data_IF_595722086229
#
_entry.id   IF_595722086229
#
_cell.length_a   1.000
_cell.length_b   1.000
_cell.length_c   1.000
_cell.angle_alpha   90.00
_cell.angle_beta   90.00
_cell.angle_gamma   90.00
#
_symmetry.space_group_name_H-M   'P 1'
#
loop_
_entity.id
_entity.type
_entity.pdbx_description
1 polymer ?
#
# COMPACT_ATOMS: atom_id res chain seq x y z
N UNK A 1 1.00 56.69 61.17
CA UNK A 1 0.05 56.97 59.87
C UNK A 1 1.28 56.15 58.50
N UNK A 2 0.70 55.54 57.57
CA UNK A 2 1.51 54.70 56.88
C UNK A 2 1.53 55.60 55.45
N UNK A 3 2.69 56.03 55.26
CA UNK A 3 2.64 56.75 54.47
C UNK A 3 1.86 56.66 52.63
N UNK A 4 1.23 57.30 52.46
CA UNK A 4 0.58 56.95 51.20
C UNK A 4 1.02 57.37 49.92
N UNK A 5 1.82 56.02 49.57
CA UNK A 5 2.57 56.04 47.97
C UNK A 5 1.86 56.47 46.76
N UNK A 6 2.19 57.25 45.84
CA UNK A 6 1.43 56.86 44.26
C UNK A 6 1.81 55.97 43.76
N UNK A 7 1.09 55.45 42.57
CA UNK A 7 0.87 53.86 42.38
C UNK A 7 2.01 53.93 41.36
N UNK A 8 3.03 54.68 40.70
CA UNK A 8 4.41 54.80 40.11
C UNK A 8 5.16 54.45 41.69
N UNK A 9 5.16 55.09 42.36
CA UNK A 9 6.17 55.10 43.19
C UNK A 9 6.29 53.26 43.61
N UNK A 10 5.00 52.88 44.17
CA UNK A 10 5.12 51.44 44.46
C UNK A 10 5.29 50.84 43.43
N UNK A 11 4.97 50.72 42.11
CA UNK A 11 5.59 49.86 41.18
C UNK A 11 7.09 50.01 40.85
N UNK A 12 8.03 51.07 41.13
CA UNK A 12 9.13 51.33 40.72
C UNK A 12 9.56 50.78 42.08
N UNK A 13 9.08 50.19 43.42
CA UNK A 13 9.48 49.45 44.73
C UNK A 13 9.41 47.99 44.38
N UNK A 14 8.60 47.70 43.46
CA UNK A 14 8.12 46.49 42.65
C UNK A 14 8.95 46.11 41.61
N UNK A 15 9.79 47.48 40.69
CA UNK A 15 11.05 46.59 40.08
C UNK A 15 12.37 46.33 40.85
N UNK A 16 12.13 47.68 41.67
CA UNK A 16 13.82 47.49 42.33
C UNK A 16 13.80 45.90 42.97
N UNK A 17 12.70 45.16 43.64
CA UNK A 17 12.53 44.43 44.52
C UNK A 17 12.75 43.13 43.33
N UNK A 18 11.99 43.03 42.20
CA UNK A 18 12.33 42.41 41.06
C UNK A 18 13.94 42.44 40.73
N UNK A 19 14.25 43.91 40.27
CA UNK A 19 15.52 43.36 39.51
C UNK A 19 16.76 43.01 40.73
N UNK A 20 16.72 43.57 41.98
CA UNK A 20 17.45 43.32 42.93
C UNK A 20 17.64 41.57 43.18
N UNK A 21 16.14 40.93 43.17
CA UNK A 21 16.00 39.12 43.41
C UNK A 21 16.54 38.06 42.68
N UNK A 22 15.96 39.07 41.17
CA UNK A 22 16.60 38.30 39.81
C UNK A 22 17.51 38.83 38.65
N UNK A 23 17.90 39.79 39.46
CA UNK A 23 19.39 40.75 38.51
C UNK A 23 19.05 40.73 36.80
N UNK A 24 20.08 40.45 36.74
CA UNK A 24 20.51 40.16 35.19
C UNK A 24 20.71 39.03 34.45
N UNK A 25 20.95 37.50 35.42
CA UNK A 25 20.80 36.67 35.29
C UNK A 25 19.70 36.03 34.48
N UNK A 26 20.30 35.22 33.31
CA UNK A 26 19.17 34.13 32.52
C UNK A 26 19.23 32.57 33.36
N UNK A 27 17.87 32.59 32.99
CA UNK A 27 17.04 31.48 34.17
C UNK A 27 16.87 30.45 33.06
N UNK A 28 17.12 29.03 32.57
CA UNK A 28 16.88 28.29 31.93
C UNK A 28 15.20 28.22 32.16
N UNK A 29 14.15 28.52 31.06
CA UNK A 29 12.36 28.00 31.76
C UNK A 29 11.99 26.99 30.29
N UNK A 30 11.48 25.84 31.02
CA UNK A 30 10.94 25.01 30.14
C UNK A 30 9.44 25.33 29.66
N UNK A 31 8.93 25.91 28.93
CA UNK A 31 7.49 26.19 29.15
C UNK A 31 6.86 25.85 27.44
N UNK A 32 5.62 25.90 27.68
CA UNK A 32 4.97 25.41 25.83
C UNK A 32 4.50 27.18 25.24
N UNK A 33 4.98 27.37 24.01
CA UNK A 33 4.51 28.37 23.88
C UNK A 33 2.88 28.45 23.11
N UNK A 34 2.57 29.42 23.56
CA UNK A 34 0.56 29.18 23.07
C UNK A 34 0.73 30.65 22.11
N UNK A 35 1.53 31.44 22.34
CA UNK A 35 1.52 33.10 21.21
C UNK A 35 2.50 32.90 21.08
N UNK A 36 2.92 33.21 19.45
CA UNK A 36 4.51 33.51 19.26
C UNK A 36 4.01 33.95 17.41
N UNK A 37 3.85 35.85 17.84
CA UNK A 37 3.88 36.62 16.50
C UNK A 37 4.86 37.62 16.91
N UNK A 38 4.87 38.45 15.87
CA UNK A 38 5.70 39.25 15.27
C UNK A 38 5.31 40.73 15.18
N UNK A 39 6.28 41.72 15.73
CA UNK A 39 5.37 42.65 15.72
C UNK A 39 6.96 43.74 15.10
N UNK A 40 7.02 44.46 13.82
CA UNK A 40 8.16 45.04 13.51
C UNK A 40 9.45 43.98 13.70
N UNK A 41 10.43 44.75 14.06
CA UNK A 41 11.62 43.88 14.01
C UNK A 41 11.39 42.76 15.78
N UNK A 42 10.60 42.80 16.73
CA UNK A 42 10.54 42.09 17.74
C UNK A 42 9.43 40.98 17.71
N UNK A 43 9.60 39.51 18.26
CA UNK A 43 8.71 38.89 18.63
C UNK A 43 8.32 39.34 19.84
N UNK A 44 6.50 39.04 20.37
CA UNK A 44 6.05 38.67 21.38
C UNK A 44 5.11 37.62 21.78
N UNK A 45 5.41 36.79 22.24
CA UNK A 45 4.57 35.64 22.72
C UNK A 45 4.09 35.31 24.12
N UNK A 46 3.38 34.19 24.45
CA UNK A 46 3.15 33.65 25.80
C UNK A 46 3.44 32.48 26.05
N UNK A 47 4.40 31.91 27.39
CA UNK A 47 4.95 31.17 27.93
C UNK A 47 3.96 30.49 28.88
N UNK A 48 3.46 29.19 28.67
CA UNK A 48 2.60 28.43 28.94
C UNK A 48 3.31 26.84 29.75
N UNK A 49 2.58 26.92 31.25
CA UNK A 49 2.77 25.38 31.55
C UNK A 49 1.35 24.86 31.73
N UNK A 50 1.17 23.53 31.39
CA UNK A 50 -0.14 22.49 31.32
C UNK A 50 0.37 21.07 32.30
N UNK A 51 -0.47 21.20 33.52
CA UNK A 51 -0.23 19.62 34.24
C UNK A 51 -1.09 18.50 33.41
N UNK A 52 -1.52 18.97 32.58
CA UNK A 52 -2.06 17.02 31.79
C UNK A 52 -3.52 17.00 32.17
N UNK A 53 -3.68 17.80 33.29
CA UNK A 53 -5.14 17.15 34.20
C UNK A 53 -5.93 18.09 33.76
N UNK A 54 -5.75 19.93 34.06
CA UNK A 54 -5.94 20.68 33.92
C UNK A 54 -6.76 21.31 32.24
N UNK A 55 -7.94 21.87 32.37
CA UNK A 55 -8.33 22.43 31.00
C UNK A 55 -7.35 23.98 30.88
N UNK A 56 -6.74 24.73 31.57
CA UNK A 56 -6.16 25.60 31.74
C UNK A 56 -4.95 25.62 32.49
N UNK A 57 -3.93 26.29 32.19
CA UNK A 57 -2.68 26.46 32.48
C UNK A 57 -2.37 26.78 33.92
N UNK A 58 -1.32 26.19 34.17
CA UNK A 58 -1.14 26.08 35.54
C UNK A 58 -0.25 27.44 35.79
N UNK A 59 0.36 27.55 34.48
CA UNK A 59 1.25 28.98 34.87
C UNK A 59 1.50 29.59 33.67
N UNK A 60 1.74 31.29 33.89
CA UNK A 60 1.11 31.83 32.02
C UNK A 60 2.01 33.17 32.29
N UNK A 61 2.79 33.28 31.43
CA UNK A 61 3.29 34.53 31.17
C UNK A 61 3.92 35.40 29.91
N UNK A 62 3.82 36.13 29.70
CA UNK A 62 4.06 36.87 28.35
C UNK A 62 5.60 37.10 28.24
N UNK A 63 6.35 36.62 26.94
CA UNK A 63 7.28 36.90 27.15
C UNK A 63 7.93 37.84 25.49
N UNK A 64 8.89 38.29 25.61
CA UNK A 64 9.40 39.26 24.43
C UNK A 64 10.92 38.52 24.09
N UNK A 65 11.10 38.50 22.73
CA UNK A 65 12.12 38.15 22.46
C UNK A 65 12.75 39.61 21.35
N UNK A 66 13.73 40.05 21.59
CA UNK A 66 14.01 41.66 20.67
C UNK A 66 14.85 41.30 19.89
N UNK A 67 14.68 42.49 18.83
CA UNK A 67 15.86 42.31 18.01
C UNK A 67 16.88 41.59 17.66
N UNK A 68 17.27 42.68 18.48
CA UNK A 68 18.58 41.79 18.52
C UNK A 68 19.23 40.18 19.46
N UNK A 69 18.29 39.96 19.22
CA UNK A 69 18.25 38.47 19.89
C UNK A 69 17.27 37.48 19.11
N UNK A 70 16.83 37.81 18.16
CA UNK A 70 15.23 37.38 17.30
C UNK A 70 16.27 36.25 16.19
N UNK A 71 17.46 36.92 15.58
CA UNK A 71 18.19 36.31 14.29
C UNK A 71 19.03 35.43 15.32
N UNK A 72 19.44 35.65 16.20
CA UNK A 72 20.49 34.69 16.89
C UNK A 72 19.98 32.98 17.43
N UNK A 73 18.51 33.28 17.88
CA UNK A 73 17.64 32.15 18.20
C UNK A 73 16.58 31.69 17.35
N UNK A 74 15.96 32.42 16.30
CA UNK A 74 15.38 31.84 15.05
C UNK A 74 16.34 31.01 14.41
N UNK A 75 17.96 31.52 14.25
CA UNK A 75 18.59 30.64 13.56
C UNK A 75 19.05 29.88 14.32
N UNK A 76 19.51 29.34 15.74
CA UNK A 76 20.06 28.78 16.16
C UNK A 76 18.94 27.71 16.55
N UNK A 77 17.79 28.02 16.61
CA UNK A 77 16.29 26.71 16.35
C UNK A 77 16.34 26.33 15.09
N UNK A 78 16.45 26.68 14.02
CA UNK A 78 16.52 26.17 12.49
C UNK A 78 17.18 25.65 12.29
N UNK A 79 18.20 26.04 12.51
CA UNK A 79 19.57 25.28 12.50
C UNK A 79 19.56 23.27 13.05
N UNK A 80 19.58 23.58 14.25
CA UNK A 80 19.12 22.22 15.35
C UNK A 80 17.82 21.75 14.68
N UNK A 81 16.81 22.12 14.46
CA UNK A 81 16.04 21.26 14.60
C UNK A 81 14.87 21.34 13.32
N UNK A 82 15.24 22.33 12.03
CA UNK A 82 14.98 22.34 10.76
C UNK A 82 13.91 22.62 10.65
N UNK A 83 13.15 23.93 11.45
CA UNK A 83 12.05 24.32 11.73
C UNK A 83 12.10 25.87 12.25
N UNK A 84 10.86 26.72 12.24
CA UNK A 84 10.98 27.96 12.89
C UNK A 84 10.17 27.79 14.53
N UNK A 85 10.38 28.74 14.97
CA UNK A 85 9.25 28.26 16.46
C UNK A 85 8.10 29.17 16.13
N UNK A 86 7.10 28.45 16.59
CA UNK A 86 5.69 28.29 16.56
C UNK A 86 5.15 27.97 18.00
N UNK A 87 3.61 28.04 17.85
CA UNK A 87 2.57 28.26 19.16
C UNK A 87 2.70 26.96 19.19
N UNK A 88 1.95 26.16 20.71
CA UNK A 88 2.33 24.71 20.89
C UNK A 88 3.41 23.97 20.80
N UNK A 89 4.73 24.65 20.99
CA UNK A 89 6.04 23.78 20.92
C UNK A 89 6.60 23.93 22.70
N UNK A 90 7.13 23.14 22.87
CA UNK A 90 7.66 23.05 24.37
C UNK A 90 8.94 23.29 23.91
N UNK A 91 9.36 24.04 24.46
CA UNK A 91 11.04 24.98 24.42
C UNK A 91 11.44 25.68 25.46
N UNK A 92 13.14 24.90 25.94
CA UNK A 92 13.89 25.33 26.83
C UNK A 92 14.27 26.69 26.49
N UNK A 93 13.73 28.06 27.14
CA UNK A 93 14.18 29.18 27.05
C UNK A 93 15.38 29.28 28.11
N UNK A 94 16.36 30.14 27.78
CA UNK A 94 16.64 31.09 28.79
C UNK A 94 16.30 32.40 28.46
N UNK A 95 15.89 32.90 30.19
CA UNK A 95 15.14 33.82 30.27
C UNK A 95 15.46 35.09 31.08
N UNK A 96 15.34 36.05 30.91
CA UNK A 96 15.29 37.05 32.02
C UNK A 96 14.12 37.78 32.34
N UNK A 97 14.18 38.31 33.67
CA UNK A 97 13.17 38.98 34.03
C UNK A 97 12.95 40.18 33.89
N UNK A 98 11.62 40.46 33.48
CA UNK A 98 11.43 42.29 33.36
C UNK A 98 10.52 42.50 34.03
N UNK A 99 10.39 43.36 34.51
CA UNK A 99 9.41 44.23 35.23
C UNK A 99 9.20 45.93 34.80
N UNK A 100 7.82 46.21 33.99
CA UNK A 100 7.41 47.32 33.48
C UNK A 100 6.57 48.01 34.23
N UNK A 101 6.25 49.40 34.59
CA UNK A 101 5.52 49.90 35.44
C UNK A 101 4.21 50.08 34.72
N UNK A 102 4.26 50.01 33.39
CA UNK A 102 3.03 50.29 32.95
C UNK A 102 2.24 49.20 32.31
N UNK A 103 3.22 48.01 31.74
CA UNK A 103 2.98 46.41 31.21
C UNK A 103 2.85 45.23 32.27
N UNK A 104 3.65 45.42 33.30
CA UNK A 104 3.36 44.88 34.45
C UNK A 104 5.03 43.41 34.09
N UNK A 105 4.62 42.35 34.47
CA UNK A 105 5.60 41.51 34.93
C UNK A 105 5.68 40.82 33.17
N UNK A 106 7.15 40.69 32.41
CA UNK A 106 7.11 39.74 31.41
C UNK A 106 8.99 39.20 31.55
N UNK A 107 9.13 38.05 30.52
CA UNK A 107 10.29 37.46 30.25
C UNK A 107 11.01 37.86 29.03
N UNK A 108 12.33 38.49 29.29
CA UNK A 108 12.94 38.77 27.77
C UNK A 108 13.50 37.40 27.53
N UNK A 109 13.41 37.05 26.58
CA UNK A 109 14.26 35.74 25.79
C UNK A 109 15.92 36.02 25.54
N UNK A 110 16.54 35.56 26.12
CA UNK A 110 18.25 35.62 25.94
C UNK A 110 18.30 34.53 25.09
N UNK A 111 17.96 33.36 25.16
CA UNK A 111 18.72 32.49 24.38
C UNK A 111 17.41 30.82 24.02
N UNK A 112 18.16 29.74 23.68
CA UNK A 112 17.20 28.59 23.55
C UNK A 112 18.21 27.36 23.15
N UNK A 113 17.61 26.38 23.84
CA UNK A 113 18.37 25.04 23.74
C UNK A 113 17.41 24.49 22.75
N UNK A 114 17.91 24.30 21.22
CA UNK A 114 16.96 23.15 20.67
C UNK A 114 17.12 21.96 21.32
N UNK A 115 17.95 21.03 21.53
CA UNK A 115 18.26 19.73 21.81
C UNK A 115 16.85 19.26 23.16
N UNK A 116 16.38 20.53 23.78
CA UNK A 116 15.48 19.74 24.71
C UNK A 116 14.57 19.72 24.42
N UNK A 117 13.75 20.73 23.30
CA UNK A 117 12.42 20.53 22.06
C UNK A 117 12.85 19.07 21.14
N UNK A 118 14.05 18.32 20.89
CA UNK A 118 14.42 17.24 20.25
C UNK A 118 14.03 16.02 20.85
N UNK A 119 14.56 16.16 22.28
CA UNK A 119 15.06 15.11 23.56
C UNK A 119 12.94 15.30 24.02
N UNK A 120 12.17 16.29 24.14
CA UNK A 120 10.79 15.62 24.45
C UNK A 120 9.65 15.35 23.76
N UNK A 121 10.37 15.49 22.07
CA UNK A 121 9.71 14.61 21.01
C UNK A 121 9.61 13.33 21.01
N UNK A 122 10.87 12.72 21.61
CA UNK A 122 11.51 11.65 21.68
C UNK A 122 10.83 10.91 22.44
N UNK A 123 11.18 11.67 23.74
CA UNK A 123 10.51 10.79 24.61
C UNK A 123 9.24 10.65 24.61
N UNK A 124 8.29 11.72 24.26
CA UNK A 124 6.95 11.32 23.68
C UNK A 124 6.83 10.37 22.97
N UNK A 125 7.31 9.96 21.92
CA UNK A 125 7.47 8.82 20.99
C UNK A 125 7.57 7.60 21.62
N UNK A 126 8.96 7.48 22.38
CA UNK A 126 8.95 6.20 23.52
C UNK A 126 7.63 5.86 24.24
N UNK A 127 7.05 6.82 25.04
CA UNK A 127 6.11 6.95 26.22
C UNK A 127 5.19 6.16 25.20
N UNK A 128 4.78 6.57 24.36
CA UNK A 128 3.61 5.94 23.21
C UNK A 128 3.53 4.60 23.16
N UNK A 129 4.88 4.08 21.83
CA UNK A 129 5.46 2.79 22.09
C UNK A 129 5.00 2.04 22.92
N UNK A 130 5.37 2.38 24.83
CA UNK A 130 5.88 1.60 25.62
C UNK A 130 4.32 1.29 26.04
N UNK A 131 3.27 2.61 26.03
CA UNK A 131 1.59 2.33 26.42
C UNK A 131 1.27 1.55 25.39
N UNK A 132 1.22 1.44 23.77
CA UNK A 132 0.86 0.45 23.30
C UNK A 132 1.36 -0.92 23.22
N UNK A 133 2.74 -1.24 23.38
CA UNK A 133 3.28 -2.10 23.88
C UNK A 133 2.37 -3.22 25.53
N UNK A 134 2.77 -2.34 26.27
CA UNK A 134 1.74 -2.65 27.69
C UNK A 134 0.40 -2.98 27.31
N UNK A 135 -0.12 -2.37 26.61
CA UNK A 135 -2.24 -3.06 26.18
C UNK A 135 -1.62 -3.79 25.05
N UNK A 136 -0.60 -4.65 24.50
CA UNK A 136 -0.53 -5.59 23.82
C UNK A 136 -0.96 -5.32 22.64
N UNK A 137 -1.07 -4.17 21.97
CA UNK A 137 -1.35 -3.79 20.82
C UNK A 137 -0.67 -3.47 20.10
N UNK A 138 0.65 -3.03 20.26
CA UNK A 138 1.63 -2.73 19.36
C UNK A 138 2.11 -2.96 17.61
N UNK A 139 1.84 -4.65 18.00
CA UNK A 139 2.17 -5.21 16.86
C UNK A 139 1.31 -5.72 15.70
N UNK A 140 -0.14 -5.38 16.45
CA UNK A 140 -1.23 -5.91 15.89
C UNK A 140 -1.42 -5.61 13.88
N UNK A 141 -1.19 -4.41 13.78
CA UNK A 141 -1.31 -4.08 12.69
C UNK A 141 -0.23 -4.33 11.60
N UNK A 142 0.71 -3.85 12.16
CA UNK A 142 2.22 -4.54 11.78
C UNK A 142 2.25 -5.93 11.15
N UNK A 143 1.75 -6.69 12.00
CA UNK A 143 1.72 -8.18 11.75
C UNK A 143 0.86 -8.70 10.24
N UNK A 144 -0.14 -8.09 10.11
CA UNK A 144 -1.29 -8.11 8.86
C UNK A 144 0.02 -8.49 7.67
N UNK A 145 -0.88 -8.89 7.05
CA UNK A 145 -0.34 -9.42 5.85
C UNK A 145 -0.93 -8.67 4.79
N UNK A 146 -0.35 -8.19 4.13
CA UNK A 146 -0.63 -7.41 2.82
C UNK A 146 -1.41 -7.85 1.64
N UNK A 147 -2.23 -7.27 1.18
CA UNK A 147 -2.70 -8.15 0.12
C UNK A 147 -2.07 -8.15 -1.16
N UNK A 148 -2.09 -9.33 -1.81
CA UNK A 148 -1.48 -9.66 -3.34
C UNK A 148 -1.90 -8.92 -4.37
N UNK A 149 -2.95 -8.04 -4.62
CA UNK A 149 -3.38 -7.36 -5.10
C UNK A 149 -4.19 -5.77 -4.60
N UNK A 150 -4.30 -4.71 -4.93
CA UNK A 150 -4.89 -3.74 -4.89
C UNK A 150 -6.15 -3.50 -5.93
N UNK A 151 -7.81 -3.65 -5.22
CA UNK A 151 -8.75 -2.86 -5.73
C UNK A 151 -9.56 -1.57 -5.06
N UNK A 152 -9.18 -2.05 -3.76
CA UNK A 152 -9.80 -0.84 -3.26
C UNK A 152 -9.24 -0.56 -1.84
N UNK A 153 -8.58 1.29 -2.19
CA UNK A 153 -7.81 1.61 -1.04
C UNK A 153 -8.65 2.93 -0.66
N UNK A 154 -8.70 2.93 0.74
CA UNK A 154 -9.29 3.63 1.56
C UNK A 154 -8.12 4.59 1.63
N UNK A 155 -8.16 5.89 1.12
CA UNK A 155 -7.06 6.81 1.45
C UNK A 155 -7.50 8.64 2.13
N UNK A 156 -6.67 8.25 3.68
CA UNK A 156 -6.86 9.04 4.51
C UNK A 156 -5.63 10.24 4.35
N UNK A 157 -6.35 11.59 3.81
CA UNK A 157 -5.50 13.14 3.39
C UNK A 157 -6.39 13.91 3.72
N UNK A 158 -5.49 15.55 3.57
CA UNK A 158 -5.88 16.34 3.52
C UNK A 158 -5.94 17.21 2.13
N UNK A 159 -7.71 17.72 1.54
CA UNK A 159 -7.57 17.77 0.30
C UNK A 159 -6.93 18.99 -0.23
N UNK A 160 -6.19 19.78 1.20
CA UNK A 160 -5.89 21.38 0.70
C UNK A 160 -4.22 20.77 0.88
N UNK A 161 -4.00 19.74 1.21
CA UNK A 161 -1.85 19.80 0.98
C UNK A 161 -1.37 19.83 0.13
N UNK A 162 -0.56 20.18 0.28
CA UNK A 162 0.19 20.46 -1.27
C UNK A 162 1.10 19.17 -1.88
N UNK A 163 1.17 17.99 -0.80
CA UNK A 163 1.76 16.70 -1.16
C UNK A 163 0.48 15.85 -2.31
N UNK A 164 -0.64 16.33 -2.62
CA UNK A 164 -1.68 15.35 -3.20
C UNK A 164 -1.05 15.54 -4.51
N UNK A 165 -0.65 16.31 -5.41
CA UNK A 165 -0.53 16.37 -6.99
C UNK A 165 0.13 14.94 -7.23
N UNK A 166 1.52 14.25 -6.59
CA UNK A 166 1.73 13.00 -7.39
C UNK A 166 1.24 12.32 -6.97
N UNK A 167 0.82 11.86 -6.00
CA UNK A 167 -0.30 10.77 -4.92
C UNK A 167 -1.09 10.31 -6.26
N UNK A 168 -2.36 11.89 -6.68
CA UNK A 168 -3.51 11.43 -6.97
C UNK A 168 -3.23 11.36 -8.79
N UNK A 169 -1.95 11.74 -9.23
CA UNK A 169 -1.63 11.50 -10.28
C UNK A 169 -1.78 10.20 -10.86
N UNK A 170 -1.19 9.58 -10.31
CA UNK A 170 -0.81 8.26 -10.15
C UNK A 170 -1.69 7.04 -10.04
N UNK A 171 -2.85 8.10 -8.83
CA UNK A 171 -4.40 7.23 -8.54
C UNK A 171 -4.92 7.42 -9.58
N UNK A 172 -5.26 8.08 -9.72
CA UNK A 172 -6.13 8.65 -10.98
C UNK A 172 -5.97 8.16 -12.32
N UNK A 173 -4.76 7.70 -12.52
CA UNK A 173 -3.99 6.69 -14.12
C UNK A 173 -4.61 5.73 -13.40
N UNK A 174 -4.61 4.77 -12.80
CA UNK A 174 -5.55 3.54 -12.12
C UNK A 174 -6.73 3.48 -12.21
N UNK A 175 -7.33 4.14 -11.48
CA UNK A 175 -8.50 4.53 -12.04
C UNK A 175 -9.34 4.63 -12.79
N UNK A 176 -8.83 5.70 -13.93
CA UNK A 176 -9.36 5.64 -15.16
C UNK A 176 -9.27 4.39 -16.16
N UNK A 177 -8.07 3.34 -15.74
CA UNK A 177 -8.10 2.27 -16.46
C UNK A 177 -8.69 1.17 -15.68
N UNK A 178 -9.76 1.67 -14.86
CA UNK A 178 -10.57 1.13 -14.42
C UNK A 178 -9.68 -0.12 -13.10
N UNK A 179 -7.95 -0.09 -12.49
CA UNK A 179 -7.28 -1.29 -11.86
C UNK A 179 -7.56 -1.16 -10.29
N UNK A 180 -7.63 0.12 -9.85
CA UNK A 180 -8.11 0.34 -7.93
C UNK A 180 -8.57 1.38 -8.25
N UNK A 181 -9.65 1.43 -7.18
CA UNK A 181 -10.29 2.44 -6.47
C UNK A 181 -9.89 3.05 -5.40
N UNK A 182 -10.16 4.11 -5.34
CA UNK A 182 -9.13 5.33 -4.16
C UNK A 182 -10.44 6.03 -3.44
N UNK A 183 -11.15 5.89 -2.04
CA UNK A 183 -11.96 6.24 -1.36
C UNK A 183 -10.73 7.01 -0.71
N UNK A 184 -11.23 8.38 -0.65
CA UNK A 184 -10.98 9.33 0.25
C UNK A 184 -11.39 9.83 1.27
N UNK A 185 -11.04 9.73 2.28
CA UNK A 185 -11.35 10.50 3.65
C UNK A 185 -10.91 11.34 4.48
N UNK A 186 -11.54 12.78 4.07
CA UNK A 186 -10.37 14.01 4.17
C UNK A 186 -10.41 13.47 5.65
N UNK A 187 -9.29 13.90 6.17
CA UNK A 187 -8.96 14.54 7.75
C UNK A 187 -7.95 16.05 7.34
N UNK A 188 -8.09 16.42 8.96
CA UNK A 188 -6.89 16.97 9.28
C UNK A 188 -5.78 17.03 9.61
N UNK A 189 -4.88 17.32 8.75
CA UNK A 189 -3.25 16.21 8.55
C UNK A 189 -2.28 17.23 9.43
N UNK A 190 -2.99 18.33 10.35
CA UNK A 190 -2.08 19.26 11.31
C UNK A 190 -3.02 19.89 12.13
N UNK A 191 -1.95 20.39 12.97
CA UNK A 191 -2.90 21.17 14.35
C UNK A 191 -3.38 20.26 15.23
N UNK A 192 -3.84 20.43 16.33
CA UNK A 192 -4.31 19.59 17.63
C UNK A 192 -5.61 18.94 17.56
N UNK A 193 -6.38 19.49 16.30
CA UNK A 193 -7.44 18.75 16.02
C UNK A 193 -7.09 17.16 14.93
N UNK A 194 -5.86 17.21 14.92
CA UNK A 194 -5.09 16.00 13.72
C UNK A 194 -5.44 14.32 13.81
N UNK A 195 -5.22 14.08 15.32
CA UNK A 195 -5.35 12.97 15.45
C UNK A 195 -7.30 12.39 16.16
N UNK A 196 -7.57 13.30 16.59
CA UNK A 196 -9.35 13.59 16.43
C UNK A 196 -9.96 12.83 14.70
N UNK A 197 -9.41 13.92 13.71
CA UNK A 197 -9.80 13.76 12.89
C UNK A 197 -9.65 13.05 11.79
N UNK A 198 -8.39 12.24 12.40
CA UNK A 198 -7.65 10.62 11.42
C UNK A 198 -8.59 9.68 12.16
N UNK A 199 -8.13 9.66 13.12
CA UNK A 199 -9.09 8.73 13.92
C UNK A 199 -10.54 8.23 13.93
N UNK A 200 -11.13 9.54 13.74
CA UNK A 200 -12.46 9.50 12.90
C UNK A 200 -12.70 9.09 11.65
N UNK A 201 -11.90 9.36 10.68
CA UNK A 201 -11.73 8.39 9.66
C UNK A 201 -11.16 7.21 9.11
N UNK A 202 -10.60 6.76 10.65
CA UNK A 202 -10.51 5.23 10.81
C UNK A 202 -11.84 4.49 11.65
N UNK A 203 -12.12 5.34 12.17
CA UNK A 203 -13.43 4.50 12.65
C UNK A 203 -15.23 4.48 11.45
N UNK A 204 -14.74 5.58 10.58
CA UNK A 204 -15.60 5.58 9.25
C UNK A 204 -15.18 4.68 8.41
N UNK A 205 -14.28 4.37 8.18
CA UNK A 205 -13.48 2.79 7.28
C UNK A 205 -13.71 1.43 8.18
N UNK A 206 -13.66 1.36 9.29
CA UNK A 206 -13.94 0.15 9.91
C UNK A 206 -15.30 -0.07 9.89
N UNK A 207 -16.33 0.88 9.82
CA UNK A 207 -17.65 0.26 9.53
C UNK A 207 -18.09 -0.51 8.02
N UNK A 208 -16.87 0.04 7.44
CA UNK A 208 -17.37 -1.22 6.07
C UNK A 208 -15.76 -1.28 5.99
N UNK A 209 -15.30 -2.07 6.63
CA UNK A 209 -13.71 -2.75 6.68
C UNK A 209 -13.44 -3.65 5.27
N UNK A 210 -15.06 -4.71 5.03
CA UNK A 210 -14.57 -5.54 4.07
C UNK A 210 -14.38 -5.01 2.91
N UNK A 211 -14.71 -3.50 2.35
CA UNK A 211 -14.89 -3.11 1.03
C UNK A 211 -13.00 -2.95 0.62
N UNK A 212 -12.22 -2.35 1.63
CA UNK A 212 -11.18 -1.96 1.14
C UNK A 212 -9.91 -3.28 1.49
N UNK A 213 -9.13 -3.24 0.54
CA UNK A 213 -7.87 -3.97 0.30
C UNK A 213 -6.40 -3.84 1.60
N UNK A 214 -7.17 -2.03 2.00
CA UNK A 214 -5.75 -1.44 2.24
C UNK A 214 -6.17 0.17 2.76
N UNK A 215 -5.78 0.66 4.05
CA UNK A 215 -5.43 1.61 3.94
C UNK A 215 -4.37 2.68 4.07
N UNK A 216 -4.27 3.93 3.07
CA UNK A 216 -3.32 4.68 3.34
C UNK A 216 -3.84 5.69 3.69
N UNK A 217 -2.90 6.30 5.00
CA UNK A 217 -2.46 7.18 5.81
C UNK A 217 -0.90 8.33 4.90
N UNK A 218 -1.64 8.98 4.21
CA UNK A 218 -0.47 10.45 3.68
C UNK A 218 -0.97 11.76 3.98
N UNK A 219 -0.18 12.35 4.05
CA UNK A 219 0.34 13.59 4.26
C UNK A 219 1.35 13.84 2.88
N UNK A 220 0.80 15.23 2.71
CA UNK A 220 1.78 15.83 1.35
C UNK A 220 2.80 17.10 2.54
N UNK A 221 3.79 17.57 1.85
CA UNK A 221 4.65 18.35 2.30
C UNK A 221 3.98 19.46 3.43
N UNK A 222 5.02 19.70 4.33
CA UNK A 222 5.18 20.51 5.31
C UNK A 222 5.83 20.57 6.69
N UNK A 223 6.46 21.27 7.46
CA UNK A 223 7.16 21.53 8.29
C UNK A 223 7.52 19.97 8.88
N UNK A 224 8.41 19.84 9.37
CA UNK A 224 9.09 18.81 10.16
C UNK A 224 8.10 19.00 11.79
N UNK A 225 7.79 20.15 12.21
CA UNK A 225 6.75 20.09 13.39
C UNK A 225 5.71 19.71 13.10
N UNK A 226 4.78 19.90 12.45
CA UNK A 226 3.46 18.92 11.67
C UNK A 226 3.88 17.90 11.51
N UNK A 227 4.57 17.01 11.67
CA UNK A 227 4.39 15.66 11.81
C UNK A 227 4.39 15.34 13.52
N UNK A 228 4.41 16.09 14.73
CA UNK A 228 4.38 15.73 15.93
C UNK A 228 3.06 15.48 16.16
N UNK A 229 2.39 15.62 15.36
CA UNK A 229 0.53 15.83 15.35
C UNK A 229 0.22 14.38 15.11
N UNK A 230 1.59 13.98 14.35
CA UNK A 230 1.26 12.10 14.32
C UNK A 230 1.55 11.11 15.65
N UNK A 231 2.45 11.89 16.36
CA UNK A 231 3.09 11.20 17.87
C UNK A 231 1.57 11.04 18.50
N UNK A 232 1.01 10.54 18.56
CA UNK A 232 -0.20 11.19 19.13
C UNK A 232 -1.13 9.69 19.80
N UNK A 233 -1.51 9.39 20.67
CA UNK A 233 -1.55 8.17 21.13
C UNK A 233 -3.03 7.21 20.77
N UNK A 234 -4.17 8.01 20.53
CA UNK A 234 -5.17 8.07 20.34
C UNK A 234 -5.11 7.08 18.65
N UNK A 235 -4.22 8.21 17.56
CA UNK A 235 -3.94 7.74 16.50
C UNK A 235 -3.25 6.54 16.19
N UNK A 236 -2.28 6.49 16.92
CA UNK A 236 -1.59 5.21 17.25
C UNK A 236 -2.48 4.34 17.63
N UNK A 237 -3.56 4.19 18.46
CA UNK A 237 -4.36 3.00 18.60
C UNK A 237 -5.49 2.67 17.72
N UNK A 238 -5.53 3.68 16.94
CA UNK A 238 -7.17 3.47 15.64
C UNK A 238 -5.66 2.95 14.47
N UNK A 239 -4.78 3.09 14.24
CA UNK A 239 -3.74 2.38 13.50
C UNK A 239 -3.53 0.96 13.94
N UNK A 240 -2.94 0.27 15.25
CA UNK A 240 -2.84 -0.50 15.90
C UNK A 240 -4.16 -1.58 15.81
N UNK A 241 -5.87 -1.44 16.21
CA UNK A 241 -7.06 -1.84 16.22
C UNK A 241 -7.22 -1.70 14.94
N UNK A 242 -6.96 -1.54 13.31
CA UNK A 242 -7.55 -1.84 12.36
C UNK A 242 -7.29 -2.67 11.74
N UNK A 243 -8.15 -3.79 11.32
CA UNK A 243 -7.91 -4.70 10.68
C UNK A 243 -7.52 -5.05 9.26
N UNK A 244 -7.77 -3.99 8.92
CA UNK A 244 -6.82 -3.76 7.64
C UNK A 244 -5.58 -3.13 7.59
N UNK A 245 -5.08 -3.45 6.76
CA UNK A 245 -3.34 -3.05 6.67
C UNK A 245 -3.05 -1.63 6.55
N UNK A 246 -2.01 -0.97 7.11
CA UNK A 246 -2.11 0.13 7.02
C UNK A 246 -0.50 0.38 6.36
N UNK A 247 -0.60 1.85 5.65
CA UNK A 247 0.53 2.63 4.68
C UNK A 247 0.42 3.24 5.10
N UNK A 248 1.42 3.79 5.72
CA UNK A 248 2.04 5.10 5.87
C UNK A 248 2.68 5.86 5.57
N UNK A 249 2.78 6.81 4.78
CA UNK A 249 2.98 7.84 3.96
C UNK A 249 3.16 9.74 4.18
N UNK A 250 3.54 9.78 5.28
CA UNK A 250 3.68 10.77 5.81
C UNK A 250 4.60 11.85 6.23
N UNK A 251 5.95 10.97 6.17
CA UNK A 251 7.89 11.68 6.32
C UNK A 251 8.09 11.65 5.72
N UNK A 252 9.72 12.09 5.95
CA UNK A 252 10.82 12.02 5.17
C UNK A 252 12.05 11.13 6.04
N UNK A 253 12.77 10.33 5.37
CA UNK A 253 13.76 9.53 5.56
C UNK A 253 14.69 9.94 6.71
N UNK A 254 14.55 10.95 7.18
CA UNK A 254 14.75 11.44 8.74
C UNK A 254 13.97 11.36 9.55
N UNK A 255 12.85 11.89 9.13
CA UNK A 255 12.18 11.91 10.61
C UNK A 255 10.74 10.56 10.82
N UNK A 256 10.74 10.02 11.72
CA UNK A 256 10.18 9.03 11.93
C UNK A 256 9.13 8.75 13.24
N UNK A 257 7.79 9.08 12.75
CA UNK A 257 6.87 9.43 13.34
C UNK A 257 6.40 7.69 14.40
N UNK A 258 5.85 7.86 15.66
CA UNK A 258 5.17 6.50 16.05
C UNK A 258 4.48 5.76 15.50
N UNK A 259 3.86 6.09 13.80
CA UNK A 259 3.24 5.91 13.00
C UNK A 259 3.71 4.79 11.99
N UNK A 260 4.99 5.36 11.87
CA UNK A 260 6.12 5.06 10.93
C UNK A 260 6.12 3.12 11.52
N UNK A 261 6.80 3.06 13.12
CA UNK A 261 6.46 1.99 14.35
C UNK A 261 5.69 0.70 14.02
N UNK A 262 4.42 1.13 13.69
CA UNK A 262 3.19 0.42 14.09
C UNK A 262 2.16 -0.29 12.98
N UNK A 263 2.19 0.87 11.65
CA UNK A 263 1.55 0.44 10.70
C UNK A 263 2.47 -0.86 9.60
N UNK A 264 1.61 -1.23 9.04
CA UNK A 264 1.75 -2.30 8.24
C UNK A 264 3.49 -2.24 7.07
N UNK A 265 3.26 -1.31 6.59
CA UNK A 265 4.36 -0.83 6.27
C UNK A 265 4.95 0.83 6.08
N UNK A 266 5.30 1.34 6.13
CA UNK A 266 6.31 2.71 6.34
C UNK A 266 6.93 2.74 4.89
N UNK A 267 6.69 4.19 4.20
CA UNK A 267 6.90 5.15 3.07
C UNK A 267 7.48 6.45 3.44
N UNK A 268 8.26 6.81 2.60
CA UNK A 268 8.98 8.25 3.12
C UNK A 268 7.99 9.52 2.55
N UNK A 269 7.28 8.63 1.28
CA UNK A 269 6.21 10.12 0.76
C UNK A 269 4.99 9.53 0.18
N UNK A 270 4.35 10.08 0.13
CA UNK A 270 2.80 9.50 -1.26
C UNK A 270 3.20 8.90 -2.17
N UNK A 271 4.30 9.68 -2.60
CA UNK A 271 4.23 9.29 -4.63
C UNK A 271 5.21 7.73 -4.11
N UNK A 272 5.72 7.34 -3.45
CA UNK A 272 5.99 5.84 -2.58
C UNK A 272 5.06 5.24 -2.13
N UNK A 273 3.84 5.00 -2.27
CA UNK A 273 3.26 4.41 -1.75
C UNK A 273 2.12 4.04 -2.56
N UNK A 274 1.99 5.40 -3.38
CA UNK A 274 1.45 4.89 -4.99
C UNK A 274 2.04 4.22 -5.60
N UNK A 275 3.28 4.38 -5.95
CA UNK A 275 4.60 3.62 -6.87
C UNK A 275 3.98 2.15 -6.54
N UNK A 276 4.18 1.88 -5.13
CA UNK A 276 4.18 0.96 -4.45
C UNK A 276 3.03 -0.08 -4.99
N UNK A 277 1.97 0.74 -4.42
CA UNK A 277 0.80 0.37 -5.30
C UNK A 277 0.21 0.03 -6.42
N UNK A 278 0.92 0.64 -7.60
CA UNK A 278 0.69 0.70 -8.89
C UNK A 278 1.80 -0.18 -9.67
N UNK A 279 3.08 -0.48 -8.65
CA UNK A 279 3.75 -1.73 -9.17
C UNK A 279 3.48 -2.89 -8.93
N UNK A 280 2.80 -3.07 -8.14
CA UNK A 280 2.31 -4.29 -7.46
C UNK A 280 0.94 -5.11 -8.27
N UNK A 281 -0.04 -3.74 -8.44
CA UNK A 281 -1.00 -3.56 -10.01
C UNK A 281 -0.55 -4.47 -11.35
N UNK A 282 0.60 -3.68 -11.62
CA UNK A 282 1.13 -3.84 -12.70
C UNK A 282 2.06 -5.12 -13.19
N UNK A 283 2.73 -5.24 -12.14
CA UNK A 283 3.43 -6.93 -11.83
C UNK A 283 2.37 -7.81 -11.85
N UNK A 284 1.33 -7.75 -11.03
CA UNK A 284 0.39 -9.27 -11.37
C UNK A 284 -0.36 -9.00 -12.44
N UNK A 285 -1.30 -8.14 -13.22
CA UNK A 285 -1.20 -7.60 -14.49
C UNK A 285 -0.01 -8.36 -15.55
N UNK A 286 0.83 -7.94 -15.63
CA UNK A 286 2.14 -8.63 -16.53
C UNK A 286 2.13 -10.39 -15.75
N UNK A 287 2.09 -10.50 -14.63
CA UNK A 287 2.35 -11.71 -14.07
C UNK A 287 0.98 -13.03 -14.73
N UNK A 288 -0.57 -12.60 -14.52
CA UNK A 288 -1.50 -12.63 -15.25
C UNK A 288 -1.35 -13.17 -16.53
N UNK A 289 -0.87 -12.17 -17.22
CA UNK A 289 -0.71 -12.38 -18.73
C UNK A 289 0.60 -13.03 -19.25
N UNK A 290 1.69 -13.72 -18.66
CA UNK A 290 3.04 -14.17 -18.94
C UNK A 290 2.19 -15.81 -18.16
N UNK A 291 1.77 -15.76 -17.25
CA UNK A 291 1.26 -17.19 -16.69
C UNK A 291 0.02 -17.54 -17.97
N UNK A 292 -0.98 -16.86 -18.51
CA UNK A 292 -2.20 -17.19 -19.88
C UNK A 292 -1.25 -16.97 -20.91
N UNK A 293 -0.41 -17.12 -21.45
CA UNK A 293 0.12 -17.21 -22.37
C UNK A 293 1.25 -18.35 -22.55
N UNK A 294 1.48 -18.72 -21.30
CA UNK A 294 2.03 -19.38 -20.97
C UNK A 294 1.32 -21.02 -20.68
N UNK A 295 0.19 -21.19 -20.33
CA UNK A 295 -0.77 -21.93 -20.54
C UNK A 295 -0.97 -22.54 -21.61
N UNK A 296 -1.64 -21.40 -22.37
CA UNK A 296 -2.24 -21.46 -23.65
C UNK A 296 -0.38 -22.26 -24.63
N UNK A 297 0.37 -21.78 -24.36
CA UNK A 297 1.55 -22.27 -25.34
C UNK A 297 1.95 -23.56 -24.55
N UNK A 298 1.81 -24.05 -23.07
CA UNK A 298 2.14 -25.35 -22.95
C UNK A 298 1.31 -26.66 -23.34
N UNK A 299 -0.27 -25.89 -23.11
CA UNK A 299 -1.99 -26.15 -23.63
C UNK A 299 -1.27 -27.02 -25.67
N UNK A 300 -1.02 -25.89 -26.50
CA UNK A 300 -0.97 -26.14 -27.70
C UNK A 300 0.28 -27.25 -27.81
N UNK A 301 1.93 -27.14 -27.08
CA UNK A 301 2.66 -27.77 -26.79
C UNK A 301 2.31 -29.61 -26.80
N UNK A 302 1.57 -29.66 -25.72
CA UNK A 302 0.95 -31.26 -25.23
C UNK A 302 0.09 -31.55 -26.21
N UNK A 303 -1.17 -30.35 -26.87
CA UNK A 303 -1.59 -31.08 -27.73
C UNK A 303 -0.83 -31.94 -28.98
N UNK A 304 0.03 -30.63 -29.13
CA UNK A 304 0.64 -31.38 -30.93
C UNK A 304 1.70 -32.90 -30.42
N UNK A 305 2.38 -32.53 -28.91
CA UNK A 305 3.05 -33.84 -28.69
C UNK A 305 2.43 -35.11 -28.56
N UNK A 306 0.96 -35.03 -27.92
CA UNK A 306 0.07 -36.48 -27.60
C UNK A 306 -0.33 -36.93 -29.14
N UNK A 307 -0.66 -35.48 -30.53
CA UNK A 307 -1.15 -36.35 -31.58
C UNK A 307 0.71 -36.21 -32.29
N UNK A 308 1.24 -36.48 -31.51
CA UNK A 308 2.72 -36.65 -32.69
C UNK A 308 2.61 -38.23 -32.01
N UNK A 309 2.47 -38.62 -30.92
CA UNK A 309 2.87 -40.00 -30.23
C UNK A 309 1.64 -40.99 -30.82
N UNK A 310 0.60 -40.46 -30.77
CA UNK A 310 -0.72 -41.23 -31.29
C UNK A 310 0.18 -41.27 -33.07
N UNK A 311 0.08 -40.76 -33.68
CA UNK A 311 0.36 -40.96 -35.26
C UNK A 311 1.52 -42.03 -35.02
N UNK A 312 2.16 -41.97 -33.81
CA UNK A 312 3.63 -42.79 -34.24
C UNK A 312 3.24 -44.60 -33.58
N UNK A 313 2.21 -44.37 -32.87
CA UNK A 313 2.11 -45.60 -32.06
C UNK A 313 0.90 -45.67 -33.36
N UNK A 314 0.11 -45.41 -34.00
CA UNK A 314 -0.41 -46.06 -35.31
C UNK A 314 0.29 -46.55 -36.30
N UNK A 315 1.50 -45.70 -36.75
CA UNK A 315 2.51 -46.16 -37.84
C UNK A 315 3.25 -47.34 -37.04
N UNK A 316 3.79 -47.09 -36.14
CA UNK A 316 4.43 -48.28 -35.26
C UNK A 316 3.62 -49.55 -36.16
N UNK A 317 1.97 -49.43 -35.69
CA UNK A 317 1.30 -50.79 -35.02
C UNK A 317 0.90 -51.02 -36.37
N UNK A 318 0.57 -50.32 -37.12
CA UNK A 318 0.38 -50.16 -39.07
C UNK A 318 1.22 -51.10 -39.19
N UNK A 319 2.95 -51.14 -39.11
CA UNK A 319 3.57 -51.64 -39.76
C UNK A 319 4.42 -52.84 -39.40
N UNK A 320 4.02 -52.85 -37.88
CA UNK A 320 3.72 -54.05 -37.13
C UNK A 320 3.04 -55.22 -37.21
N UNK A 321 1.71 -54.91 -38.28
CA UNK A 321 0.55 -55.39 -38.43
C UNK A 321 0.80 -56.09 -40.05
N UNK A 322 1.32 -55.17 -40.76
CA UNK A 322 1.59 -55.70 -41.83
C UNK A 322 2.97 -57.10 -41.98
N UNK A 323 4.02 -56.36 -41.10
CA UNK A 323 4.79 -57.49 -41.34
C UNK A 323 4.36 -58.66 -40.22
N UNK A 324 3.43 -58.91 -39.57
CA UNK A 324 3.20 -60.42 -39.09
C UNK A 324 2.04 -60.60 -40.15
N UNK A 325 1.53 -60.19 -40.99
CA UNK A 325 0.89 -60.70 -42.14
C UNK A 325 1.29 -61.34 -43.08
N UNK A 326 2.37 -60.62 -43.73
CA UNK A 326 3.30 -60.88 -44.46
C UNK A 326 4.31 -62.03 -43.84
N UNK A 327 4.56 -62.28 -42.67
CA UNK A 327 5.46 -63.20 -41.93
C UNK A 327 4.32 -64.49 -42.27
N UNK A 328 3.12 -64.03 -41.12
CA UNK A 328 2.16 -65.41 -41.58
C UNK A 328 1.35 -66.11 -43.15
N UNK A 329 1.59 -64.90 -43.85
CA UNK A 329 1.45 -65.30 -45.37
C UNK A 329 2.79 -66.42 -45.96
N UNK A 330 3.63 -65.94 -45.84
CA UNK A 330 5.18 -66.32 -46.20
C UNK A 330 4.91 -67.99 -45.22
N UNK A 331 4.78 -68.86 -43.87
CA UNK A 331 4.66 -69.31 -43.22
C UNK A 331 3.41 -69.96 -44.07
N UNK A 332 2.52 -69.77 -43.96
CA UNK A 332 1.56 -70.51 -45.09
C UNK A 332 1.62 -70.88 -45.98
N UNK A 333 2.17 -69.88 -47.05
CA UNK A 333 2.81 -70.46 -48.14
C UNK A 333 3.75 -71.39 -48.01
N UNK A 334 4.95 -71.58 -47.23
CA UNK A 334 5.69 -72.44 -47.11
C UNK A 334 5.10 -73.76 -46.87
N UNK A 335 4.55 -73.70 -45.36
CA UNK A 335 3.94 -75.19 -45.02
C UNK A 335 2.63 -75.56 -46.41
N UNK A 336 2.02 -74.27 -47.27
CA UNK A 336 1.12 -75.23 -48.01
C UNK A 336 2.00 -75.47 -49.05
N UNK A 337 3.01 -75.40 -49.56
CA UNK A 337 4.11 -75.75 -50.16
C UNK A 337 4.88 -76.97 -50.11
N UNK A 338 4.97 -77.07 -48.54
CA UNK A 338 5.64 -78.52 -48.34
C UNK A 338 4.83 -79.55 -47.56
N UNK A 339 3.60 -79.00 -47.25
CA UNK A 339 2.15 -80.15 -47.31
C UNK A 339 2.16 -80.55 -48.76
N UNK A 340 1.53 -79.98 -49.90
CA UNK A 340 1.76 -80.21 -51.23
C UNK A 340 2.59 -80.96 -51.38
N UNK A 341 4.01 -80.64 -50.90
CA UNK A 341 4.93 -81.77 -51.64
C UNK A 341 4.83 -83.00 -51.06
N UNK A 342 4.96 -83.24 -49.37
CA UNK A 342 4.65 -84.29 -48.85
C UNK A 342 3.37 -85.03 -49.60
N UNK A 343 1.97 -84.30 -49.36
CA UNK A 343 1.11 -84.74 -50.33
C UNK A 343 1.22 -85.52 -51.44
N UNK A 344 2.20 -84.82 -52.63
CA UNK A 344 2.28 -85.71 -53.52
C UNK A 344 2.70 -86.78 -53.56
N UNK A 345 3.56 -87.20 -52.55
CA UNK A 345 4.56 -88.03 -52.19
C UNK A 345 4.00 -89.48 -51.58
N UNK A 346 2.47 -89.05 -50.84
CA UNK A 346 2.10 -89.71 -49.87
C UNK A 346 0.30 -89.16 -50.03
N UNK A 347 -0.26 -89.95 -51.37
CA UNK A 347 -1.76 -89.62 -51.56
C UNK A 347 -2.48 -89.01 -50.92
N UNK A 348 -3.09 -88.45 -50.90
CA UNK A 348 -4.66 -88.09 -50.53
C UNK A 348 -5.23 -88.00 -48.94
N UNK A 349 -4.02 -88.50 -48.27
CA UNK A 349 -4.82 -88.29 -46.45
C UNK A 349 -4.66 -87.02 -46.00
N UNK A 350 -3.80 -86.42 -46.53
CA UNK A 350 -3.52 -84.96 -45.94
C UNK A 350 -4.21 -84.07 -46.07
N UNK A 351 -5.40 -84.03 -47.03
CA UNK A 351 -5.42 -82.61 -47.68
C UNK A 351 -6.81 -81.92 -46.45
N UNK A 352 -7.60 -82.91 -46.40
CA UNK A 352 -8.07 -82.74 -45.13
C UNK A 352 -7.78 -81.46 -43.95
N UNK A 353 -6.30 -82.48 -43.51
CA UNK A 353 -5.56 -81.57 -42.13
C UNK A 353 -4.90 -80.32 -42.93
N UNK A 354 -4.50 -80.18 -43.79
CA UNK A 354 -3.73 -79.03 -44.43
C UNK A 354 -4.77 -77.66 -45.03
N UNK A 355 -6.35 -78.28 -45.11
CA UNK A 355 -7.66 -77.41 -44.99
C UNK A 355 -7.96 -76.99 -43.39
N UNK A 356 -7.41 -77.84 -42.50
CA UNK A 356 -8.36 -77.81 -41.30
C UNK A 356 -7.13 -75.97 -40.71
N UNK A 357 -6.15 -76.81 -41.06
CA UNK A 357 -4.80 -75.50 -40.72
C UNK A 357 -5.10 -74.54 -41.08
N UNK A 358 -4.80 -74.39 -42.19
CA UNK A 358 -5.28 -73.19 -43.03
C UNK A 358 -7.01 -72.71 -42.43
N UNK A 359 -7.59 -73.29 -42.34
CA UNK A 359 -9.28 -72.03 -41.88
C UNK A 359 -8.60 -71.94 -40.16
N UNK A 360 -7.99 -72.64 -39.45
CA UNK A 360 -7.96 -72.28 -38.41
C UNK A 360 -6.13 -71.11 -38.36
N UNK A 361 -5.75 -71.01 -38.80
CA UNK A 361 -4.58 -69.53 -39.39
C UNK A 361 -5.25 -68.92 -39.72
N UNK A 362 -6.71 -68.95 -40.45
CA UNK A 362 -7.23 -67.65 -41.16
C UNK A 362 -8.24 -67.63 -39.82
N UNK A 363 -9.25 -67.92 -39.06
CA UNK A 363 -9.75 -67.66 -38.01
C UNK A 363 -9.02 -67.41 -36.65
N UNK A 364 -7.74 -67.93 -36.35
CA UNK A 364 -6.84 -66.85 -35.34
C UNK A 364 -6.44 -65.68 -36.24
N UNK A 365 -6.02 -65.24 -37.12
CA UNK A 365 -5.52 -63.66 -37.65
C UNK A 365 -6.37 -63.43 -37.54
N UNK A 366 -8.04 -63.68 -37.86
CA UNK A 366 -8.71 -62.75 -37.75
C UNK A 366 -9.36 -62.52 -36.94
N UNK A 367 -9.31 -63.20 -35.74
CA UNK A 367 -9.59 -62.91 -34.14
C UNK A 367 -8.53 -61.88 -33.52
N UNK A 368 -7.37 -62.01 -34.02
CA UNK A 368 -5.79 -61.45 -33.87
C UNK A 368 -6.23 -59.61 -34.51
N UNK A 369 -6.31 -60.00 -35.52
CA UNK A 369 -6.37 -58.20 -35.57
C UNK A 369 -7.73 -57.73 -35.62
N UNK A 370 -8.97 -58.31 -34.73
CA UNK A 370 -9.87 -57.74 -34.34
C UNK A 370 -9.55 -57.38 -32.68
N UNK A 371 -8.52 -58.24 -32.30
CA UNK A 371 -8.33 -57.73 -30.68
C UNK A 371 -7.73 -57.04 -30.63
N UNK A 372 -6.53 -56.59 -31.53
CA UNK A 372 -5.70 -55.39 -31.64
C UNK A 372 -6.76 -54.24 -32.40
N UNK A 373 -7.37 -54.15 -33.20
CA UNK A 373 -7.69 -53.54 -33.88
C UNK A 373 -9.24 -52.98 -32.80
N UNK A 374 -9.47 -53.54 -31.41
CA UNK A 374 -10.30 -53.17 -30.30
C UNK A 374 -9.43 -52.26 -29.77
N UNK A 375 -8.26 -52.65 -29.49
CA UNK A 375 -7.55 -52.13 -28.39
C UNK A 375 -6.81 -50.83 -28.89
N UNK A 376 -6.49 -50.30 -30.39
CA UNK A 376 -6.37 -49.39 -30.82
C UNK A 376 -7.33 -48.14 -30.66
N UNK A 377 -8.49 -48.46 -31.15
CA UNK A 377 -10.13 -48.28 -30.93
C UNK A 377 -10.23 -47.29 -29.28
N UNK A 378 -9.92 -48.51 -28.63
CA UNK A 378 -10.13 -48.30 -27.14
C UNK A 378 -9.27 -47.00 -26.76
N UNK A 379 -7.94 -47.65 -26.52
CA UNK A 379 -6.26 -46.58 -26.95
C UNK A 379 -6.74 -45.47 -27.14
N UNK A 380 -7.24 -45.43 -28.29
CA UNK A 380 -7.73 -43.93 -29.21
C UNK A 380 -8.69 -43.03 -28.70
N UNK A 381 -9.64 -44.03 -28.33
CA UNK A 381 -10.62 -42.94 -27.55
C UNK A 381 -10.31 -42.58 -26.40
N UNK A 382 -9.64 -43.75 -25.55
CA UNK A 382 -9.05 -42.78 -24.10
C UNK A 382 -7.84 -41.73 -24.19
N UNK A 383 -7.48 -42.16 -25.18
CA UNK A 383 -6.77 -40.70 -24.99
C UNK A 383 -7.29 -39.24 -25.83
N UNK A 384 -7.98 -39.73 -26.63
CA UNK A 384 -9.02 -38.43 -26.84
C UNK A 384 -9.62 -37.71 -26.17
N UNK A 385 -10.02 -38.98 -25.29
CA UNK A 385 -10.76 -38.27 -23.83
C UNK A 385 -10.13 -37.32 -22.63
N UNK A 386 -8.76 -38.11 -22.65
CA UNK A 386 -7.94 -37.33 -22.02
C UNK A 386 -7.31 -35.81 -22.29
N UNK A 387 -7.37 -36.27 -23.67
CA UNK A 387 -6.90 -34.33 -24.23
C UNK A 387 -8.02 -33.76 -24.14
N UNK A 388 -9.29 -33.91 -24.64
CA UNK A 388 -10.33 -33.08 -24.37
C UNK A 388 -10.54 -33.10 -22.63
N UNK A 389 -10.27 -33.22 -21.69
CA UNK A 389 -10.43 -33.16 -20.13
C UNK A 389 -9.16 -32.22 -20.05
N UNK A 390 -8.44 -32.89 -20.88
CA UNK A 390 -6.93 -31.49 -20.24
C UNK A 390 -7.43 -30.23 -20.69
N UNK A 391 -8.02 -30.17 -22.24
CA UNK A 391 -8.12 -28.85 -23.33
C UNK A 391 -8.92 -28.22 -22.10
N UNK A 392 -10.37 -28.61 -21.37
CA UNK A 392 -11.31 -28.35 -20.80
C UNK A 392 -11.02 -27.73 -19.50
N UNK A 393 -10.10 -28.71 -18.33
CA UNK A 393 -9.42 -27.67 -17.55
C UNK A 393 -8.75 -26.42 -17.78
N UNK A 394 -7.88 -26.89 -18.71
CA UNK A 394 -7.06 -25.30 -18.80
C UNK A 394 -7.98 -24.36 -19.74
N UNK A 395 -9.41 -24.80 -20.15
CA UNK A 395 -9.98 -23.88 -20.64
C UNK A 395 -10.80 -23.36 -19.61
N UNK A 396 -10.92 -23.87 -18.80
CA UNK A 396 -11.56 -23.24 -17.88
C UNK A 396 -10.83 -22.39 -16.33
N UNK A 397 -9.58 -22.92 -16.19
CA UNK A 397 -8.62 -21.76 -15.65
C UNK A 397 -8.20 -20.80 -16.57
N UNK A 398 -7.92 -20.73 -17.75
CA UNK A 398 -7.74 -19.85 -18.35
C UNK A 398 -8.83 -18.62 -18.29
N UNK A 399 -10.11 -19.25 -18.48
CA UNK A 399 -11.39 -18.26 -18.32
C UNK A 399 -11.46 -18.11 -16.91
N UNK A 400 -10.59 -18.61 -16.02
CA UNK A 400 -10.81 -17.73 -14.28
C UNK A 400 -9.80 -16.65 -14.31
N UNK A 401 -8.61 -17.04 -15.19
CA UNK A 401 -7.77 -16.19 -14.80
C UNK A 401 -8.25 -15.03 -15.47
N UNK A 402 -8.43 -15.15 -17.15
CA UNK A 402 -8.87 -13.83 -18.20
C UNK A 402 -10.25 -13.29 -17.02
N UNK A 403 -10.93 -13.86 -16.17
CA UNK A 403 -12.16 -13.24 -15.66
C UNK A 403 -11.17 -12.24 -14.51
N UNK A 404 -10.18 -12.69 -13.72
CA UNK A 404 -9.49 -11.82 -12.53
C UNK A 404 -8.78 -11.03 -13.49
N UNK A 405 -8.07 -10.57 -14.27
CA UNK A 405 -7.87 -9.88 -15.25
C UNK A 405 -8.65 -8.79 -14.96
N UNK A 406 -9.42 -9.14 -16.04
CA UNK A 406 -10.53 -8.44 -16.48
C UNK A 406 -11.58 -7.76 -14.92
N UNK A 407 -11.29 -8.39 -13.84
CA UNK A 407 -11.79 -7.65 -12.40
C UNK A 407 -10.45 -6.62 -12.15
N UNK A 408 -9.58 -6.43 -12.54
CA UNK A 408 -8.72 -5.20 -12.31
C UNK A 408 -8.42 -4.44 -13.09
N UNK A 409 -9.46 -4.23 -14.19
CA UNK A 409 -9.23 -3.10 -15.10
C UNK A 409 -10.41 -2.08 -14.49
N UNK A 410 -9.64 -0.65 -15.41
CA UNK A 410 -10.29 0.58 -14.69
C UNK A 410 -11.58 0.49 -14.08
N UNK A 411 -12.74 0.29 -15.19
CA UNK A 411 -13.68 0.03 -15.46
C UNK A 411 -14.38 -0.37 -14.24
N UNK A 412 -14.42 -1.90 -13.62
CA UNK A 412 -14.85 -2.43 -12.65
C UNK A 412 -14.44 -1.61 -11.58
N UNK A 413 -13.38 -1.06 -10.70
CA UNK A 413 -12.62 -0.24 -10.05
C UNK A 413 -13.00 1.10 -9.52
N UNK A 414 -13.71 1.78 -11.06
CA UNK A 414 -14.39 2.85 -10.95
C UNK A 414 -16.10 2.67 -10.30
N UNK A 415 -16.48 1.47 -10.69
CA UNK A 415 -17.77 0.90 -10.20
C UNK A 415 -18.02 0.57 -8.74
N UNK A 416 -16.64 0.01 -8.05
CA UNK A 416 -16.38 0.04 -6.66
C UNK A 416 -16.49 1.43 -5.98
N UNK A 417 -16.83 2.28 -5.97
CA UNK A 417 -16.78 3.70 -5.76
C UNK A 417 -15.38 3.87 -5.67
N UNK A 418 -14.03 4.42 -6.03
CA UNK A 418 -12.74 4.85 -6.25
C UNK A 418 -13.13 5.88 -7.31
N UNK A 419 -12.47 6.91 -7.15
CA UNK A 419 -12.70 7.91 -8.00
C UNK A 419 -10.81 8.37 -9.01
N UNK A 420 -11.10 9.00 -10.02
CA UNK A 420 -9.31 9.38 -10.70
C UNK A 420 -9.59 10.52 -10.42
N UNK A 421 -8.54 11.68 -10.18
CA UNK A 421 -8.11 12.99 -9.84
C UNK A 421 -7.63 13.26 -11.41
N UNK A 422 -8.17 14.23 -12.20
CA UNK A 422 -7.49 14.53 -13.45
C UNK A 422 -7.38 15.81 -13.53
N UNK A 423 -6.50 16.90 -14.29
CA UNK A 423 -6.63 18.23 -14.52
C UNK A 423 -7.83 18.31 -15.42
N UNK A 424 -8.10 19.78 -15.52
CA UNK A 424 -9.11 19.86 -17.14
C UNK A 424 -8.52 19.68 -18.42
N UNK A 425 -7.28 19.49 -18.52
CA UNK A 425 -6.96 19.14 -19.73
C UNK A 425 -6.50 17.51 -20.26
N UNK A 426 -7.33 16.64 -18.89
CA UNK A 426 -7.18 15.07 -18.91
C UNK A 426 -6.09 14.73 -18.15
N UNK A 427 -4.74 15.19 -17.61
CA UNK A 427 -3.92 14.65 -17.14
C UNK A 427 -3.68 13.97 -15.70
N UNK A 428 -3.46 13.03 -15.48
CA UNK A 428 -3.94 12.35 -14.59
C UNK A 428 -2.97 12.99 -13.17
N UNK A 429 -3.35 13.28 -11.79
CA UNK A 429 -2.62 13.89 -10.45
C UNK A 429 -2.65 12.05 -9.88
N UNK A 430 -1.75 12.25 -8.96
CA UNK A 430 -1.38 10.97 -8.38
C UNK A 430 -0.65 11.43 -6.93
N UNK A 431 -0.28 12.64 -7.13
CA UNK A 431 0.34 12.71 -5.97
C UNK A 431 -0.66 14.64 -5.46
N UNK A 432 -0.41 14.75 -3.89
CA UNK A 432 -0.69 16.23 -4.12
C UNK A 432 -0.20 17.62 -3.94
N UNK A 433 0.80 17.50 -4.35
CA UNK A 433 2.24 18.25 -5.05
C UNK A 433 1.38 18.79 -6.50
N UNK A 434 1.42 17.82 -6.71
CA UNK A 434 0.52 18.00 -8.46
C UNK A 434 -0.42 19.19 -8.80
N UNK A 435 -1.31 18.38 -6.93
CA UNK A 435 -2.95 18.65 -7.16
C UNK A 435 -3.17 20.32 -7.32
N UNK A 436 -2.04 20.82 -6.18
CA UNK A 436 -1.72 22.28 -5.52
C UNK A 436 -1.17 22.75 -6.91
N UNK A 437 -0.68 22.35 -7.75
CA UNK A 437 0.05 23.39 -9.07
C UNK A 437 -1.48 24.13 -10.07
N UNK A 438 -2.62 23.38 -9.58
CA UNK A 438 -4.11 23.86 -10.65
C UNK A 438 -4.86 24.42 -9.50
N UNK A 439 -5.49 25.03 -10.23
CA UNK A 439 -6.82 26.04 -9.81
C UNK A 439 -8.31 24.86 -9.24
N UNK A 440 -8.26 24.40 -10.34
CA UNK A 440 -9.03 23.31 -10.65
C UNK A 440 -8.88 21.81 -10.99
N UNK A 441 -9.53 21.00 -10.37
CA UNK A 441 -9.37 19.54 -10.82
C UNK A 441 -10.76 19.02 -11.05
N UNK A 442 -10.62 17.82 -11.82
CA UNK A 442 -11.56 17.02 -12.31
C UNK A 442 -11.67 15.94 -11.34
N UNK A 443 -12.77 15.37 -11.06
CA UNK A 443 -12.48 14.02 -10.54
C UNK A 443 -13.86 13.33 -11.31
N UNK A 444 -13.20 12.22 -11.67
CA UNK A 444 -13.72 10.85 -12.41
C UNK A 444 -14.67 10.21 -12.01
N UNK A 445 -15.81 9.62 -11.71
CA UNK A 445 -16.33 8.48 -11.29
C UNK A 445 -16.94 7.60 -11.95
N UNK A 446 -17.87 6.52 -11.77
CA UNK A 446 -17.73 5.55 -12.89
C UNK A 446 -19.26 5.97 -13.57
N UNK A 447 -19.73 6.34 -13.46
CA UNK A 447 -21.11 7.59 -14.01
C UNK A 447 -20.86 9.15 -14.10
N UNK A 448 -19.78 9.56 -14.41
CA UNK A 448 -19.14 11.19 -14.56
C UNK A 448 -18.26 11.55 -14.02
N UNK A 449 -18.16 12.70 -14.25
CA UNK A 449 -16.99 13.83 -13.32
C UNK A 449 -17.61 14.88 -12.53
N UNK A 450 -16.80 15.18 -11.64
CA UNK A 450 -16.98 16.62 -11.03
C UNK A 450 -15.85 17.67 -10.92
N UNK A 451 -16.03 19.00 -10.99
CA UNK A 451 -15.24 19.62 -11.01
C UNK A 451 -14.84 20.22 -9.83
N UNK A 452 -13.54 20.65 -9.26
CA UNK A 452 -13.39 20.61 -7.81
C UNK A 452 -12.36 21.97 -7.46
N UNK A 453 -12.66 22.82 -6.96
CA UNK A 453 -11.48 24.09 -6.78
C UNK A 453 -10.64 23.83 -5.44
N UNK A 454 -9.58 23.75 -6.08
CA UNK A 454 -8.06 23.53 -4.91
C UNK A 454 -7.78 24.37 -4.24
N UNK A 455 -8.68 24.23 -3.25
CA UNK A 455 -8.29 25.65 -2.25
C UNK A 455 -6.82 25.35 -1.15
N UNK A 456 -5.94 26.59 -1.36
CA UNK A 456 -5.13 26.51 0.00
C UNK A 456 -5.40 26.71 1.18
N UNK A 457 -4.85 25.73 1.91
CA UNK A 457 -5.30 25.98 3.35
C UNK A 457 -4.63 27.29 3.72
N UNK A 458 -5.79 28.99 3.77
CA UNK A 458 -5.32 29.84 4.72
C UNK A 458 -4.81 29.60 5.66
N UNK A 459 -3.86 30.12 6.19
CA UNK A 459 -3.68 29.59 7.61
C UNK A 459 -4.78 30.92 8.15
N UNK A 460 -5.95 30.25 8.55
CA UNK A 460 -6.55 30.44 9.80
C UNK A 460 -6.13 30.44 11.02
N UNK A 461 -5.27 31.64 11.68
CA UNK A 461 -5.38 31.77 12.82
C UNK A 461 -5.90 31.47 14.10
#
# INVERSE_FOLDING_TARGET
MQESLKLSEFLELIKSTIEMSFGYEGFWVVAELSEWRRSGKHYYGELIEHDGVSKFPIAKIRCNCWANKVEHIHSKFSQATGETLKTDMKVLFRVSVNYHTSFGLSLNIIDIDPAFTLGDRQARKIEILQKLSKNGILEKNKVLNMPDDFTNVAVITSMTAAGKGDFFEEADKLQDLNLCNFDIYEAKMQGAECAKSVSTAFAKIATIADKYDVIVLIRGGGSQADLDWFNNILLAESICNSEIPVLVGIGHERDSTVLDEICTKRFDTPSKVINYIANTIVDNAINAKYNYESIVRITKSLAKQNKHQLDNLYHNFKTRIEHYLYQMSQSVDHNYKESTSIARGVSKLYDKTVNTMYENILLSSKSLIRSYGNNIYNSYNQSTNTARNILKYYNQTSESLYKQILSVSIEPTLKRGFSLTKTIEGKYITTQKQAQAYSDLEIVYADGHIQVEVKENGNSK
#
